data_IF_668848097975
#
_entry.id   IF_668848097975
#
_cell.length_a   1.000
_cell.length_b   1.000
_cell.length_c   1.000
_cell.angle_alpha   90.00
_cell.angle_beta   90.00
_cell.angle_gamma   90.00
#
_symmetry.space_group_name_H-M   'P 1'
#
loop_
_entity.id
_entity.type
_entity.pdbx_description
1 polymer ?
#
# COMPACT_ATOMS: atom_id res chain seq x y z
N UNK A 1 5.70 -24.36 -15.28
CA UNK A 1 4.71 -22.80 -15.80
C UNK A 1 5.51 -21.27 -15.46
N UNK A 2 5.62 -21.10 -16.20
CA UNK A 2 6.26 -19.74 -15.96
C UNK A 2 6.08 -18.80 -14.94
N UNK A 3 7.59 -18.48 -14.30
CA UNK A 3 7.65 -17.31 -13.26
C UNK A 3 7.68 -15.89 -13.96
N UNK A 4 6.14 -15.71 -14.47
CA UNK A 4 6.13 -14.22 -14.89
C UNK A 4 6.99 -13.34 -13.90
N UNK A 5 7.98 -13.00 -13.95
CA UNK A 5 8.95 -11.91 -13.69
C UNK A 5 8.57 -10.74 -14.16
N UNK A 6 7.57 -9.81 -14.26
CA UNK A 6 7.28 -8.87 -15.14
C UNK A 6 7.89 -7.83 -14.13
N UNK A 7 8.82 -7.83 -14.31
CA UNK A 7 10.29 -6.87 -13.76
C UNK A 7 9.83 -5.14 -14.88
N UNK A 8 9.11 -4.24 -13.95
CA UNK A 8 8.52 -3.50 -13.92
C UNK A 8 10.18 -2.51 -14.51
N UNK A 9 10.35 -1.66 -15.35
CA UNK A 9 11.41 -0.79 -15.65
C UNK A 9 11.28 0.12 -14.52
N UNK A 10 12.75 0.83 -14.16
CA UNK A 10 12.91 1.40 -13.04
C UNK A 10 11.69 2.76 -12.71
N UNK A 11 10.83 3.24 -14.10
CA UNK A 11 9.87 4.40 -14.08
C UNK A 11 8.50 3.88 -13.84
N UNK A 12 8.19 2.87 -14.20
CA UNK A 12 7.40 2.15 -13.76
C UNK A 12 6.85 1.55 -12.30
N UNK A 13 8.19 1.05 -11.79
CA UNK A 13 8.34 0.89 -10.39
C UNK A 13 8.26 1.56 -9.52
N UNK A 14 8.73 3.43 -9.77
CA UNK A 14 8.45 4.30 -9.35
C UNK A 14 7.09 4.81 -9.29
N UNK A 15 6.42 4.91 -10.34
CA UNK A 15 5.04 5.01 -10.38
C UNK A 15 4.10 4.44 -9.50
N UNK A 16 4.15 2.73 -9.71
CA UNK A 16 3.74 2.30 -8.96
C UNK A 16 3.78 2.23 -7.11
N UNK A 17 5.39 2.44 -7.09
CA UNK A 17 5.30 3.08 -5.37
C UNK A 17 4.70 4.06 -5.08
N UNK A 18 4.53 5.60 -5.88
CA UNK A 18 3.75 6.33 -5.68
C UNK A 18 2.38 6.33 -5.14
N UNK A 19 1.77 5.26 -6.23
CA UNK A 19 0.33 5.47 -6.16
C UNK A 19 -0.41 4.65 -4.86
N UNK A 20 1.18 3.55 -4.82
CA UNK A 20 0.76 3.07 -3.30
C UNK A 20 0.64 3.55 -1.71
N UNK A 21 1.85 4.09 -2.01
CA UNK A 21 2.34 4.93 -1.12
C UNK A 21 1.11 6.51 -1.07
N UNK A 22 0.30 6.95 -2.21
CA UNK A 22 -0.69 8.06 -2.14
C UNK A 22 -2.09 6.66 -1.41
N UNK A 23 -2.29 5.70 -1.55
CA UNK A 23 -3.79 5.21 -1.28
C UNK A 23 -3.16 4.95 0.06
N UNK A 24 -2.07 4.24 0.35
CA UNK A 24 -1.61 4.01 2.37
C UNK A 24 -1.87 5.64 2.84
N UNK A 25 -1.51 6.84 2.12
CA UNK A 25 -1.56 7.67 2.99
C UNK A 25 -3.14 8.23 2.70
N UNK A 26 -3.92 8.18 1.80
CA UNK A 26 -5.30 8.17 2.06
C UNK A 26 -6.28 7.46 2.92
N UNK A 27 -5.80 6.19 2.69
CA UNK A 27 -6.56 5.21 3.58
C UNK A 27 -6.37 5.41 4.89
N UNK A 28 -4.71 5.81 5.40
CA UNK A 28 -4.75 6.07 7.03
C UNK A 28 -4.92 7.23 7.62
N UNK A 29 -4.96 8.08 6.51
CA UNK A 29 -6.37 9.47 7.15
C UNK A 29 -7.60 8.92 7.17
N UNK A 30 -8.51 8.09 6.40
CA UNK A 30 -9.70 7.79 6.73
C UNK A 30 -9.80 6.89 7.84
N UNK A 31 -8.80 5.95 8.16
CA UNK A 31 -8.39 4.96 9.33
C UNK A 31 -8.58 5.57 10.34
N UNK A 32 -7.41 6.68 10.13
CA UNK A 32 -7.60 7.73 11.91
C UNK A 32 -8.69 7.92 11.99
N UNK A 33 -9.63 8.77 11.05
CA UNK A 33 -11.03 9.32 11.09
C UNK A 33 -12.27 8.60 11.79
N UNK A 34 -12.23 7.02 11.05
CA UNK A 34 -12.99 5.90 11.81
C UNK A 34 -12.88 5.66 13.00
N UNK A 35 -11.73 5.55 13.08
CA UNK A 35 -11.23 5.17 14.92
C UNK A 35 -11.58 6.16 15.89
N UNK A 36 -11.56 7.48 15.19
CA UNK A 36 -12.03 8.72 15.98
C UNK A 36 -13.45 8.80 15.75
N UNK A 37 -14.13 8.36 15.05
CA UNK A 37 -15.49 8.10 14.70
C UNK A 37 -16.15 6.81 16.00
N UNK A 38 -15.39 5.87 15.99
CA UNK A 38 -15.65 4.01 16.37
C UNK A 38 -16.34 3.81 15.74
N UNK A 39 -16.46 3.56 14.31
CA UNK A 39 -16.37 3.18 13.02
C UNK A 39 -15.68 1.64 12.65
N UNK A 40 -16.05 1.19 13.30
CA UNK A 40 -15.16 -0.71 13.43
C UNK A 40 -15.05 -1.33 12.08
N UNK A 41 -16.20 -0.83 11.26
CA UNK A 41 -16.83 -1.79 9.96
C UNK A 41 -15.80 -0.60 9.33
N UNK A 42 -15.53 0.41 9.14
CA UNK A 42 -14.82 1.30 8.28
C UNK A 42 -13.43 1.24 8.63
N UNK A 43 -12.94 1.07 10.31
CA UNK A 43 -11.57 0.49 10.44
C UNK A 43 -11.23 -0.51 9.82
N UNK A 44 -11.74 -1.36 9.71
CA UNK A 44 -11.22 -2.96 9.23
C UNK A 44 -11.10 -2.53 7.36
N UNK A 45 -12.33 -2.37 6.90
CA UNK A 45 -12.18 -1.91 5.69
C UNK A 45 -10.98 -0.73 5.18
N UNK A 46 -10.44 -0.32 5.71
CA UNK A 46 -9.61 0.53 5.04
C UNK A 46 -8.03 0.30 6.06
N UNK A 47 -8.37 -0.39 6.88
CA UNK A 47 -6.83 -1.19 7.39
C UNK A 47 -6.86 -2.59 5.85
N UNK A 48 -7.45 -3.40 5.68
CA UNK A 48 -7.48 -4.07 4.50
C UNK A 48 -7.12 -3.63 3.03
N UNK A 49 -7.13 -1.86 2.86
CA UNK A 49 -7.18 -1.51 1.87
C UNK A 49 -5.50 -1.23 1.86
N UNK A 50 -4.90 -0.92 3.43
CA UNK A 50 -3.59 -0.57 2.92
C UNK A 50 -2.75 -1.66 3.28
N UNK A 51 -3.00 -3.02 3.80
CA UNK A 51 -2.40 -4.17 3.73
C UNK A 51 -2.59 -5.19 2.09
N UNK A 52 -3.19 -4.51 1.34
CA UNK A 52 -3.28 -4.80 0.20
C UNK A 52 -2.62 -4.29 -0.43
N UNK A 53 -2.08 -3.51 -0.49
CA UNK A 53 -0.60 -2.15 -1.38
C UNK A 53 0.61 -2.84 -0.73
N UNK A 54 0.51 -3.27 0.53
CA UNK A 54 1.69 -4.12 1.11
C UNK A 54 1.99 -5.57 0.01
N UNK A 55 0.82 -6.31 -0.68
CA UNK A 55 1.47 -7.25 -0.73
C UNK A 55 1.61 -7.33 -2.54
N UNK A 56 2.18 -6.21 -2.65
CA UNK A 56 2.41 -6.02 -4.38
C UNK A 56 3.89 -6.56 -4.49
N UNK A 57 3.99 -7.91 -4.79
CA UNK A 57 5.52 -8.47 -5.35
C UNK A 57 6.44 -7.71 -6.24
N UNK A 58 5.85 -6.85 -6.76
CA UNK A 58 6.30 -6.13 -7.69
C UNK A 58 7.04 -4.81 -7.65
N UNK A 59 7.52 -4.40 -6.28
CA UNK A 59 8.76 -3.64 -5.78
C UNK A 59 9.46 -4.10 -5.29
N UNK A 60 10.80 -3.34 -5.96
CA UNK A 60 11.86 -3.77 -5.37
C UNK A 60 12.38 -3.58 -3.56
N UNK A 61 13.38 -4.41 -3.25
CA UNK A 61 13.44 -4.49 -1.89
C UNK A 61 13.32 -3.13 -1.23
N UNK A 62 13.85 -2.01 -1.78
CA UNK A 62 13.95 -0.56 -1.39
C UNK A 62 12.83 -0.13 -1.13
N UNK A 63 11.96 0.11 -2.58
CA UNK A 63 10.59 0.76 -2.64
C UNK A 63 9.61 -0.52 -1.38
N UNK A 64 9.87 -1.77 -1.49
CA UNK A 64 9.10 -2.41 -0.85
C UNK A 64 9.22 -1.66 0.54
N UNK A 65 10.30 -1.66 1.51
CA UNK A 65 10.67 -0.77 2.63
C UNK A 65 9.87 0.40 3.01
N UNK A 66 9.93 0.93 2.39
CA UNK A 66 9.73 2.79 1.86
C UNK A 66 7.79 2.41 1.86
N UNK A 67 7.76 1.71 1.59
CA UNK A 67 6.05 1.57 1.44
C UNK A 67 5.41 0.86 2.86
N UNK A 68 6.58 -0.03 3.36
CA UNK A 68 6.06 -0.45 4.76
C UNK A 68 6.18 0.45 6.00
N UNK A 69 7.19 1.14 5.61
CA UNK A 69 7.42 2.23 6.68
C UNK A 69 6.44 3.01 6.77
N UNK A 70 5.93 3.40 5.12
CA UNK A 70 4.61 4.75 5.38
C UNK A 70 3.62 3.88 6.25
N UNK A 71 3.02 2.79 5.66
CA UNK A 71 1.95 2.08 6.17
C UNK A 71 2.12 1.77 7.94
N UNK A 72 3.20 1.72 8.51
CA UNK A 72 3.07 1.43 10.47
C UNK A 72 3.07 2.69 10.86
#
# INVERSE_FOLDING_TARGET
MGHTSFVLDNEGEEALLREALQTVSDQGFRLQRAVDSNDQSAVLKYTSEVLRELRTSLLSPKNYYQLCTAAC
#
